data_IF_471925959158
#
_entry.id   IF_471925959158
#
_cell.length_a   1.000
_cell.length_b   1.000
_cell.length_c   1.000
_cell.angle_alpha   90.00
_cell.angle_beta   90.00
_cell.angle_gamma   90.00
#
_symmetry.space_group_name_H-M   'P 1'
#
loop_
_entity.id
_entity.type
_entity.pdbx_description
1 polymer ?
#
# COMPACT_ATOMS: atom_id res chain seq x y z
N UNK A 1 3.32 26.85 26.09
CA UNK A 1 2.87 26.57 24.59
C UNK A 1 3.08 25.14 24.30
N UNK A 2 2.17 23.99 24.63
CA UNK A 2 2.26 22.94 24.86
C UNK A 2 1.69 22.30 23.07
N UNK A 3 2.79 22.13 22.59
CA UNK A 3 2.28 21.51 20.87
C UNK A 3 1.66 19.88 21.21
N UNK A 4 -0.10 19.91 21.09
CA UNK A 4 -0.02 18.72 21.24
C UNK A 4 0.11 17.60 19.95
N UNK A 5 0.72 16.71 20.00
CA UNK A 5 1.57 15.69 18.92
C UNK A 5 0.16 14.56 18.83
N UNK A 6 -0.52 14.76 17.87
CA UNK A 6 -1.28 13.74 17.37
C UNK A 6 -0.63 12.76 16.25
N UNK A 7 -0.24 11.23 16.78
CA UNK A 7 -0.02 10.73 16.47
C UNK A 7 -0.73 10.09 15.03
N UNK A 8 -0.98 10.36 13.90
CA UNK A 8 -1.60 9.69 12.67
C UNK A 8 -1.86 10.14 11.31
N UNK A 9 -0.91 9.52 10.86
CA UNK A 9 -1.21 9.44 9.16
C UNK A 9 0.02 10.82 8.53
N UNK A 10 1.02 10.34 8.54
CA UNK A 10 2.21 10.38 8.04
C UNK A 10 3.13 8.81 7.64
N UNK A 11 1.74 8.23 6.79
CA UNK A 11 2.37 6.74 6.11
C UNK A 11 4.12 7.54 5.22
N UNK A 12 4.70 7.76 5.82
CA UNK A 12 6.02 7.74 4.72
C UNK A 12 6.06 6.72 3.62
N UNK A 13 6.19 7.11 2.26
CA UNK A 13 5.83 6.60 1.95
C UNK A 13 7.13 5.81 1.31
N UNK A 14 7.44 4.82 1.75
CA UNK A 14 9.38 3.95 1.50
C UNK A 14 8.89 3.70 -0.23
N UNK A 15 10.43 4.16 -0.62
CA UNK A 15 10.00 3.76 -2.28
C UNK A 15 11.15 2.63 -2.43
N UNK A 16 11.47 2.04 -3.26
CA UNK A 16 12.89 1.74 -4.04
C UNK A 16 12.78 1.54 -4.95
N UNK A 17 13.92 1.75 -5.60
CA UNK A 17 14.39 2.23 -7.25
C UNK A 17 15.16 1.02 -7.31
N UNK A 18 15.21 0.26 -9.08
CA UNK A 18 15.92 -0.62 -9.77
C UNK A 18 16.34 -0.34 -10.99
N UNK A 19 17.89 -0.55 -11.26
CA UNK A 19 18.58 -0.74 -12.20
C UNK A 19 18.65 -1.79 -12.55
N UNK A 20 17.57 -2.69 -13.74
CA UNK A 20 17.53 -3.75 -14.02
C UNK A 20 17.23 -4.46 -13.11
N UNK A 21 18.30 -5.52 -13.03
CA UNK A 21 17.18 -6.67 -11.43
C UNK A 21 18.00 -6.09 -10.47
N UNK A 22 18.95 -4.91 -10.01
CA UNK A 22 20.18 -4.57 -9.29
C UNK A 22 19.16 -3.54 -8.34
N UNK A 23 18.63 -3.45 -6.62
CA UNK A 23 18.59 -2.63 -6.04
C UNK A 23 19.28 -1.22 -6.35
N UNK A 24 19.06 -0.56 -6.19
CA UNK A 24 19.80 1.06 -6.10
C UNK A 24 19.65 1.53 -4.48
N UNK A 25 18.65 1.57 -4.49
CA UNK A 25 18.51 2.09 -2.93
C UNK A 25 17.07 2.27 -2.73
N UNK A 26 16.64 2.20 -1.15
CA UNK A 26 15.27 2.48 -0.69
C UNK A 26 15.34 3.93 0.26
N UNK A 27 13.82 4.98 0.64
CA UNK A 27 13.74 5.71 0.96
C UNK A 27 13.16 6.49 0.49
N UNK A 28 12.95 7.97 1.21
CA UNK A 28 11.72 8.75 0.62
C UNK A 28 12.28 9.28 -1.08
N UNK A 29 11.35 9.94 -2.07
CA UNK A 29 11.66 9.96 -3.40
C UNK A 29 13.05 11.00 -3.06
N UNK A 30 12.98 12.13 -2.36
CA UNK A 30 13.64 12.90 -2.58
C UNK A 30 15.24 12.40 -2.27
N UNK A 31 15.55 11.05 -1.32
CA UNK A 31 16.64 10.23 -1.83
C UNK A 31 16.85 9.35 -2.93
N UNK A 32 15.60 8.99 -3.40
CA UNK A 32 16.09 7.97 -4.69
C UNK A 32 16.19 9.42 -5.57
N UNK A 33 15.85 10.19 -5.57
CA UNK A 33 16.16 11.59 -7.03
C UNK A 33 17.46 11.65 -6.78
N UNK A 34 17.98 11.85 -5.35
CA UNK A 34 19.61 12.29 -5.11
C UNK A 34 20.70 10.46 -5.77
N UNK A 35 20.03 9.88 -5.54
CA UNK A 35 20.97 8.61 -6.22
C UNK A 35 20.89 8.09 -7.67
N UNK A 36 19.42 8.23 -7.78
CA UNK A 36 19.09 8.37 -9.25
C UNK A 36 20.50 9.12 -10.55
N UNK A 37 20.12 10.55 -10.01
CA UNK A 37 20.41 11.68 -10.64
C UNK A 37 22.28 11.35 -10.61
N UNK A 38 23.34 10.65 -10.18
CA UNK A 38 24.75 10.16 -9.97
C UNK A 38 24.76 9.34 -10.75
N UNK A 39 23.86 8.39 -11.25
CA UNK A 39 24.24 7.56 -11.92
C UNK A 39 24.33 7.81 -13.99
N UNK A 40 25.22 7.01 -14.31
CA UNK A 40 25.15 7.46 -16.03
C UNK A 40 24.42 6.26 -16.31
N UNK A 41 23.14 6.89 -17.21
CA UNK A 41 22.32 6.24 -18.34
C UNK A 41 21.79 4.81 -17.66
N UNK A 42 20.19 4.52 -18.22
CA UNK A 42 19.73 3.81 -17.75
C UNK A 42 18.33 3.39 -17.57
N UNK A 43 17.62 2.71 -17.90
CA UNK A 43 16.21 2.48 -17.25
C UNK A 43 16.19 2.45 -15.79
N UNK A 44 15.48 3.40 -15.10
CA UNK A 44 15.49 2.77 -13.45
C UNK A 44 13.98 2.66 -13.21
N UNK A 45 13.78 1.54 -12.52
CA UNK A 45 11.94 1.60 -12.54
C UNK A 45 12.16 2.03 -10.88
N UNK A 46 11.42 2.57 -10.25
CA UNK A 46 10.80 2.96 -9.21
C UNK A 46 9.67 2.54 -8.67
N UNK A 47 9.11 2.30 -7.24
CA UNK A 47 8.14 1.00 -6.96
C UNK A 47 7.88 1.44 -5.25
N UNK A 48 6.59 1.94 -5.18
CA UNK A 48 5.76 2.19 -3.71
C UNK A 48 5.98 0.45 -2.98
N UNK A 49 6.99 0.77 -1.78
CA UNK A 49 7.46 -0.82 -1.19
C UNK A 49 5.89 -1.21 -0.56
N UNK A 50 4.74 -0.40 -0.28
CA UNK A 50 3.80 -1.06 0.20
C UNK A 50 2.65 -1.28 -1.00
N UNK A 51 2.11 -1.01 -1.88
CA UNK A 51 1.30 -1.40 -3.02
C UNK A 51 2.22 -2.22 -4.75
N UNK A 52 3.41 -2.60 -4.11
CA UNK A 52 4.52 -2.45 -5.50
C UNK A 52 3.98 -1.95 -7.22
N UNK A 53 3.91 -0.98 -6.38
CA UNK A 53 3.05 -0.22 -8.13
C UNK A 53 4.44 0.95 -8.56
N UNK A 54 4.57 0.78 -9.68
CA UNK A 54 5.80 1.28 -10.57
C UNK A 54 5.20 2.88 -10.12
N UNK A 55 6.41 3.67 -9.98
CA UNK A 55 6.04 5.01 -10.19
C UNK A 55 6.84 5.56 -10.83
N UNK A 56 6.59 6.69 -11.66
CA UNK A 56 7.48 7.77 -12.49
C UNK A 56 8.08 8.78 -12.15
N UNK A 57 9.16 8.72 -11.24
CA UNK A 57 10.07 9.96 -10.64
C UNK A 57 10.09 10.99 -11.30
N UNK A 58 10.00 12.67 -11.46
CA UNK A 58 10.64 13.54 -12.49
C UNK A 58 11.66 13.55 -11.82
N UNK A 59 12.93 12.73 -12.38
CA UNK A 59 14.05 13.25 -12.07
C UNK A 59 15.18 14.81 -12.94
N UNK A 60 14.04 15.10 -13.73
CA UNK A 60 14.77 16.03 -14.32
C UNK A 60 14.36 17.95 -13.75
N UNK A 61 13.47 17.55 -12.43
CA UNK A 61 13.78 18.58 -11.62
C UNK A 61 12.81 19.87 -11.42
N UNK A 62 11.92 19.15 -11.86
CA UNK A 62 10.40 19.83 -11.45
C UNK A 62 10.12 19.17 -10.09
N UNK A 63 10.20 19.06 -8.79
CA UNK A 63 9.64 18.56 -7.63
C UNK A 63 7.69 19.14 -7.59
N UNK A 64 7.47 18.33 -9.16
CA UNK A 64 5.95 17.88 -9.10
C UNK A 64 6.04 17.64 -7.75
N UNK A 65 5.45 18.09 -6.57
CA UNK A 65 4.93 18.52 -5.02
C UNK A 65 3.45 16.92 -5.47
N UNK A 66 3.77 16.04 -5.54
CA UNK A 66 2.81 15.10 -5.33
C UNK A 66 1.74 16.29 -4.92
N UNK A 67 0.91 16.82 -5.06
CA UNK A 67 -0.28 17.62 -4.50
C UNK A 67 -0.81 16.63 -4.00
N UNK A 68 -1.11 16.58 -2.77
CA UNK A 68 -2.28 15.23 -2.13
C UNK A 68 -3.35 16.72 -2.39
N UNK A 69 -3.93 16.00 -3.80
CA UNK A 69 -5.21 16.97 -3.66
C UNK A 69 -6.44 16.43 -2.97
N UNK A 70 -6.54 16.31 -2.27
CA UNK A 70 -7.30 16.20 -0.78
C UNK A 70 -7.04 17.46 0.39
N UNK A 71 -7.21 19.29 -0.48
CA UNK A 71 -7.37 19.70 0.54
C UNK A 71 -9.14 20.05 0.75
N UNK A 72 -9.70 19.21 1.64
CA UNK A 72 -10.78 19.70 1.85
C UNK A 72 -10.58 20.52 2.52
N UNK A 73 -11.17 21.63 2.23
CA UNK A 73 -11.09 22.71 2.64
C UNK A 73 -12.26 22.52 3.78
N UNK A 74 -11.83 23.26 4.95
CA UNK A 74 -11.97 23.30 6.45
C UNK A 74 -13.54 24.50 6.60
N UNK A 75 -14.45 23.96 6.67
CA UNK A 75 -15.71 24.92 7.09
C UNK A 75 -15.32 25.34 8.41
N UNK A 76 -14.84 26.24 8.45
CA UNK A 76 -15.22 27.06 10.37
C UNK A 76 -15.77 27.47 10.51
N UNK A 77 -16.92 26.29 11.44
CA UNK A 77 -18.17 26.52 11.86
C UNK A 77 -17.76 26.33 13.90
N UNK A 78 -18.16 27.38 15.07
CA UNK A 78 -18.35 27.53 15.85
C UNK A 78 -18.98 26.15 15.94
N UNK A 79 -18.61 25.33 16.88
CA UNK A 79 -19.30 23.55 17.36
C UNK A 79 -18.34 23.17 18.39
N UNK A 80 -18.69 22.00 18.96
CA UNK A 80 -18.44 21.06 19.32
C UNK A 80 -17.34 20.31 18.49
N UNK A 81 -15.76 20.06 18.78
CA UNK A 81 -15.13 19.18 17.96
C UNK A 81 -15.36 17.87 17.36
N UNK A 82 -15.49 18.17 15.97
CA UNK A 82 -16.22 17.18 15.24
C UNK A 82 -15.39 15.81 15.17
N UNK A 83 -15.94 14.75 15.44
CA UNK A 83 -15.23 13.52 16.00
C UNK A 83 -14.38 12.99 14.33
N UNK A 84 -13.91 13.72 13.77
CA UNK A 84 -13.62 13.31 12.49
C UNK A 84 -14.33 12.75 11.25
N UNK A 85 -15.47 12.87 11.49
CA UNK A 85 -16.29 12.44 10.47
C UNK A 85 -17.05 12.85 9.30
N UNK A 86 -16.49 11.87 8.15
CA UNK A 86 -16.35 12.43 6.94
C UNK A 86 -18.04 12.15 6.94
N UNK A 87 -18.97 13.06 5.79
CA UNK A 87 -19.88 12.65 5.87
C UNK A 87 -20.09 12.11 3.96
N UNK A 88 -20.94 11.09 3.80
CA UNK A 88 -20.51 10.47 2.34
C UNK A 88 -21.89 9.57 1.98
N UNK A 89 -22.30 9.92 0.94
CA UNK A 89 -23.53 9.28 0.85
C UNK A 89 -23.47 7.44 -0.04
N UNK A 90 -24.02 6.51 0.75
CA UNK A 90 -24.10 5.63 0.43
C UNK A 90 -25.72 4.65 0.12
N UNK A 91 -25.59 4.75 -1.24
CA UNK A 91 -27.04 3.50 -1.82
C UNK A 91 -27.10 2.42 -1.44
N UNK A 92 -28.40 2.13 -0.91
CA UNK A 92 -28.55 0.57 -0.14
C UNK A 92 -29.89 -0.02 -0.61
N UNK A 93 -30.53 -1.10 -0.66
CA UNK A 93 -31.80 -1.51 -1.13
C UNK A 93 -32.82 -1.03 0.03
N UNK A 94 -33.73 -0.83 -0.19
CA UNK A 94 -34.98 -0.44 0.61
C UNK A 94 -35.13 -1.00 1.83
N UNK A 95 -35.16 -2.69 1.95
CA UNK A 95 -34.95 -3.71 3.09
C UNK A 95 -33.96 -3.14 4.37
N UNK A 96 -32.73 -2.96 3.31
CA UNK A 96 -31.56 -2.65 4.39
C UNK A 96 -31.75 -1.33 5.26
N UNK A 97 -32.18 -0.53 4.59
CA UNK A 97 -32.46 0.60 5.41
C UNK A 97 -33.63 0.51 6.33
N UNK A 98 -34.69 -0.35 5.77
CA UNK A 98 -35.91 -0.76 7.08
C UNK A 98 -35.06 -1.09 8.05
N UNK A 99 -34.18 -2.19 7.97
CA UNK A 99 -33.26 -2.44 9.05
C UNK A 99 -32.79 -1.68 9.95
N UNK A 100 -32.07 -0.94 8.81
CA UNK A 100 -31.16 -0.15 10.11
C UNK A 100 -31.31 0.79 10.76
N UNK A 101 -32.96 1.64 10.33
CA UNK A 101 -33.82 2.04 11.10
C UNK A 101 -34.31 1.72 12.31
N UNK A 102 -34.16 0.88 12.06
CA UNK A 102 -34.75 0.06 13.78
C UNK A 102 -33.35 -0.62 14.96
N UNK A 103 -32.43 -0.27 14.35
CA UNK A 103 -31.16 -0.47 14.86
C UNK A 103 -31.22 0.74 16.14
N UNK A 104 -30.49 0.61 17.00
CA UNK A 104 -30.53 1.32 18.26
C UNK A 104 -29.08 2.28 18.07
N UNK A 105 -29.75 2.97 18.34
CA UNK A 105 -28.34 4.40 17.41
C UNK A 105 -29.09 4.58 15.92
N UNK A 106 -29.14 4.17 15.71
CA UNK A 106 -29.80 5.05 13.95
C UNK A 106 -28.74 4.30 12.79
N UNK A 107 -28.76 4.30 12.06
CA UNK A 107 -28.70 3.99 10.51
C UNK A 107 -26.79 4.36 10.42
N UNK A 108 -26.70 5.55 11.22
CA UNK A 108 -25.19 6.13 10.96
C UNK A 108 -24.07 5.10 11.99
N UNK A 109 -24.44 5.00 13.22
CA UNK A 109 -24.49 4.36 14.26
C UNK A 109 -24.18 2.24 13.88
N UNK A 110 -25.58 2.18 13.54
CA UNK A 110 -25.40 0.48 13.27
C UNK A 110 -24.00 -0.01 11.47
N UNK A 111 -24.18 0.86 10.73
CA UNK A 111 -23.60 1.20 9.67
C UNK A 111 -22.02 1.09 10.35
N UNK A 112 -21.27 2.07 11.23
CA UNK A 112 -20.30 1.82 11.72
C UNK A 112 -19.58 0.98 12.44
N UNK A 113 -20.60 0.36 13.42
CA UNK A 113 -20.23 -0.79 14.18
C UNK A 113 -20.16 -2.24 13.22
N UNK A 114 -20.88 -2.74 11.82
CA UNK A 114 -21.03 -3.33 11.33
C UNK A 114 -19.51 -3.17 10.01
N UNK A 115 -19.05 -1.92 9.98
CA UNK A 115 -17.85 -1.90 9.10
C UNK A 115 -16.65 -2.05 10.25
N UNK A 116 -16.97 -1.43 11.52
CA UNK A 116 -15.39 -1.73 12.26
C UNK A 116 -15.96 -3.55 12.84
N UNK A 117 -16.83 -4.21 12.58
CA UNK A 117 -16.59 -5.63 12.49
C UNK A 117 -16.14 -6.20 11.75
N UNK A 118 -16.53 -5.65 10.23
CA UNK A 118 -15.53 -6.27 8.90
C UNK A 118 -14.39 -6.09 8.99
N UNK A 119 -14.35 -4.89 9.47
CA UNK A 119 -12.60 -4.61 9.44
C UNK A 119 -12.24 -5.43 10.26
N UNK A 120 -12.16 -5.98 11.44
CA UNK A 120 -11.60 -6.83 12.44
C UNK A 120 -11.87 -8.24 11.57
N UNK A 121 -12.72 -9.01 11.46
CA UNK A 121 -13.03 -9.91 10.55
C UNK A 121 -12.08 -10.23 9.18
N UNK A 122 -12.02 -9.47 9.17
CA UNK A 122 -11.58 -9.86 7.14
C UNK A 122 -9.88 -8.97 6.73
N UNK A 123 -9.50 -8.13 8.53
CA UNK A 123 -8.53 -7.50 8.15
C UNK A 123 -7.25 -8.57 7.69
N UNK A 124 -7.10 -9.86 8.28
CA UNK A 124 -5.89 -10.72 7.68
C UNK A 124 -6.19 -10.92 6.29
N UNK A 125 -7.25 -11.58 5.96
CA UNK A 125 -7.38 -11.65 4.42
C UNK A 125 -7.48 -10.68 3.35
N UNK A 126 -7.91 -8.83 3.92
CA UNK A 126 -8.02 -8.08 2.85
C UNK A 126 -5.61 -7.88 3.19
N UNK A 127 -5.35 -8.04 4.28
CA UNK A 127 -3.73 -7.71 4.22
C UNK A 127 -3.02 -8.64 3.73
N UNK A 128 -3.35 -9.98 3.45
CA UNK A 128 -3.11 -10.81 1.98
C UNK A 128 -3.07 -10.70 1.15
N UNK A 129 -4.27 -10.59 0.65
CA UNK A 129 -4.44 -9.94 -0.92
C UNK A 129 -3.65 -8.68 -1.52
N UNK A 130 -3.94 -7.97 -0.23
CA UNK A 130 -3.32 -6.21 -1.06
C UNK A 130 -1.33 -6.92 -0.40
N UNK A 131 -1.23 -7.63 0.10
CA UNK A 131 0.12 -8.20 -0.61
C UNK A 131 0.25 -8.92 -1.31
N UNK A 132 -0.35 -10.14 -1.73
CA UNK A 132 0.01 -10.83 -2.93
C UNK A 132 -0.34 -9.74 -4.38
N UNK A 133 -0.87 -8.62 -4.29
CA UNK A 133 -1.03 -8.07 -5.45
C UNK A 133 -0.11 -6.88 -5.39
N UNK A 134 0.74 -6.92 -4.50
CA UNK A 134 1.64 -5.71 -4.41
C UNK A 134 2.93 -6.85 -5.17
N UNK A 135 3.29 -7.82 -4.73
CA UNK A 135 4.30 -8.56 -4.96
C UNK A 135 3.83 -8.90 -5.97
N UNK A 136 2.55 -9.35 -7.07
CA UNK A 136 2.24 -9.52 -8.45
C UNK A 136 2.59 -8.08 -9.40
N UNK A 137 2.53 -7.10 -8.85
CA UNK A 137 2.28 -5.16 -9.38
C UNK A 137 3.65 -5.67 -9.81
N UNK A 138 4.76 -5.88 -8.52
CA UNK A 138 6.55 -5.46 -8.87
C UNK A 138 6.82 -6.82 -9.71
N UNK A 139 6.41 -8.06 -9.45
CA UNK A 139 6.83 -9.68 -10.35
C UNK A 139 6.47 -8.76 -12.06
N UNK A 140 5.20 -8.50 -12.35
CA UNK A 140 4.96 -8.55 -13.32
C UNK A 140 6.00 -7.29 -14.38
N UNK A 141 6.00 -6.05 -13.49
CA UNK A 141 6.64 -5.09 -14.04
C UNK A 141 8.18 -5.45 -14.15
N UNK A 142 9.05 -6.33 -13.39
CA UNK A 142 10.49 -6.33 -12.77
C UNK A 142 11.16 -7.78 -13.75
N UNK A 143 10.04 -8.74 -13.64
CA UNK A 143 10.44 -10.37 -13.44
C UNK A 143 9.49 -10.96 -14.40
N UNK A 144 8.93 -10.46 -15.51
CA UNK A 144 7.93 -11.07 -15.87
C UNK A 144 8.18 -12.00 -17.31
N UNK A 145 9.41 -11.81 -17.64
CA UNK A 145 10.01 -12.60 -18.26
C UNK A 145 11.08 -13.80 -17.86
N UNK A 146 11.55 -13.57 -16.69
CA UNK A 146 12.31 -14.31 -16.01
C UNK A 146 11.29 -15.51 -15.76
N UNK A 147 12.35 -16.92 -15.64
CA UNK A 147 11.78 -18.12 -15.76
C UNK A 147 11.27 -18.88 -14.20
N UNK A 148 10.13 -19.32 -14.14
CA UNK A 148 9.09 -19.81 -13.48
C UNK A 148 8.21 -18.36 -13.14
N UNK A 149 8.24 -17.27 -13.76
CA UNK A 149 7.23 -16.15 -13.60
C UNK A 149 5.87 -16.42 -13.33
N UNK A 150 5.13 -17.40 -13.97
CA UNK A 150 4.03 -17.74 -13.99
C UNK A 150 2.89 -19.06 -13.18
N UNK A 151 4.27 -20.18 -13.04
CA UNK A 151 4.44 -20.78 -11.57
C UNK A 151 4.15 -20.47 -10.36
N UNK A 152 5.49 -19.23 -9.91
CA UNK A 152 5.41 -18.35 -9.16
C UNK A 152 4.28 -17.65 -8.92
N UNK A 153 3.81 -17.02 -9.65
CA UNK A 153 2.22 -16.36 -9.64
C UNK A 153 1.35 -17.42 -9.13
N UNK A 154 1.12 -18.46 -9.77
CA UNK A 154 0.04 -19.40 -9.44
C UNK A 154 0.60 -19.54 -7.58
N UNK A 155 1.64 -19.72 -7.42
CA UNK A 155 1.89 -19.87 -5.81
C UNK A 155 1.64 -19.21 -4.58
N UNK A 156 2.03 -18.04 -5.30
CA UNK A 156 2.12 -16.78 -4.48
C UNK A 156 0.01 -16.33 -4.40
N UNK A 157 -0.61 -16.77 -5.16
CA UNK A 157 -2.20 -16.63 -5.10
C UNK A 157 -2.77 -17.52 -4.45
N UNK A 158 -2.10 -18.93 -4.39
CA UNK A 158 -2.23 -19.59 -3.50
C UNK A 158 -1.89 -19.95 -2.31
N UNK A 159 -1.14 -18.52 -1.86
CA UNK A 159 -0.66 -18.62 -0.53
C UNK A 159 0.47 -19.66 -0.09
N UNK A 160 0.60 -20.27 -1.09
CA UNK A 160 2.11 -21.54 -1.04
C UNK A 160 3.40 -20.87 -0.66
N UNK A 161 3.79 -20.37 0.36
CA UNK A 161 5.24 -19.64 0.30
C UNK A 161 6.18 -20.68 0.09
N UNK A 162 6.34 -21.98 0.46
CA UNK A 162 7.75 -22.99 0.55
C UNK A 162 7.89 -23.07 -1.05
N UNK A 163 6.78 -23.07 -2.18
CA UNK A 163 6.42 -23.34 -3.56
C UNK A 163 6.78 -22.47 -4.13
N UNK A 164 6.49 -21.30 -3.99
CA UNK A 164 6.75 -19.88 -3.81
C UNK A 164 8.42 -18.98 -4.23
N UNK A 165 9.06 -19.58 -2.84
CA UNK A 165 10.56 -19.19 -2.38
C UNK A 165 10.97 -20.47 -3.70
N UNK A 166 10.90 -21.46 -3.65
CA UNK A 166 11.52 -22.84 -4.91
C UNK A 166 11.51 -22.23 -6.02
N UNK A 167 10.48 -21.52 -6.47
CA UNK A 167 10.19 -21.24 -8.01
C UNK A 167 11.30 -19.71 -8.44
N UNK A 168 11.38 -19.21 -7.07
CA UNK A 168 11.72 -17.85 -7.20
C UNK A 168 13.08 -17.71 -7.16
N UNK A 169 13.66 -19.06 -6.75
CA UNK A 169 15.41 -19.22 -6.10
C UNK A 169 16.07 -19.00 -6.79
N UNK A 170 15.90 -18.77 -8.44
CA UNK A 170 16.61 -19.13 -9.34
C UNK A 170 16.80 -17.58 -10.16
N UNK A 171 16.43 -16.44 -9.34
CA UNK A 171 16.16 -15.27 -10.12
C UNK A 171 16.95 -14.14 -9.26
N UNK A 172 17.55 -12.95 -10.12
CA UNK A 172 18.69 -11.85 -9.91
C UNK A 172 18.20 -11.92 -7.85
N UNK A 173 19.20 -12.04 -6.75
CA UNK A 173 18.96 -11.61 -5.54
C UNK A 173 17.78 -10.91 -4.90
N UNK A 174 17.88 -9.06 -5.30
CA UNK A 174 17.30 -8.26 -5.27
C UNK A 174 16.36 -8.39 -5.64
N UNK A 175 15.81 -9.31 -6.60
CA UNK A 175 14.46 -9.31 -7.06
C UNK A 175 13.72 -10.11 -6.06
N UNK A 176 14.51 -11.18 -6.33
CA UNK A 176 13.85 -12.76 -5.39
C UNK A 176 13.61 -12.20 -3.98
N UNK A 177 14.78 -11.55 -3.17
CA UNK A 177 13.81 -10.64 -1.97
C UNK A 177 13.37 -9.86 -1.51
N UNK A 178 12.98 -8.63 -2.70
CA UNK A 178 11.81 -8.13 -3.02
C UNK A 178 10.61 -8.13 -3.29
N UNK A 179 10.80 -9.08 -4.06
CA UNK A 179 9.33 -10.15 -4.42
C UNK A 179 8.95 -10.89 -3.31
N UNK A 180 9.45 -11.44 -2.50
CA UNK A 180 9.32 -12.16 -1.01
C UNK A 180 8.83 -11.60 0.16
N UNK A 181 9.57 -10.12 0.26
CA UNK A 181 8.66 -9.41 1.22
C UNK A 181 7.81 -8.75 0.80
N UNK A 182 7.63 -8.28 -0.54
CA UNK A 182 5.89 -7.49 -0.78
C UNK A 182 5.05 -8.81 -0.41
N UNK A 183 5.35 -9.82 -0.52
CA UNK A 183 4.42 -11.19 -0.93
C UNK A 183 3.99 -11.52 0.89
N UNK A 184 4.55 -11.35 1.68
CA UNK A 184 4.62 -11.96 3.05
C UNK A 184 5.10 -11.36 3.91
N UNK A 185 4.82 -9.72 4.40
CA UNK A 185 4.41 -9.09 5.06
C UNK A 185 4.20 -9.21 6.42
N UNK A 186 4.26 -9.95 6.55
CA UNK A 186 3.39 -10.25 8.19
C UNK A 186 4.07 -10.91 8.76
N UNK A 187 5.54 -10.56 8.31
CA UNK A 187 6.64 -11.15 9.32
C UNK A 187 7.53 -10.02 9.19
N UNK A 188 7.42 -8.98 10.32
CA UNK A 188 8.12 -8.95 11.22
C UNK A 188 9.09 -9.43 12.19
N UNK A 189 9.93 -9.93 12.01
CA UNK A 189 10.58 -10.34 12.80
C UNK A 189 10.19 -9.32 14.55
N UNK A 190 9.49 -10.14 15.69
CA UNK A 190 9.51 -10.24 16.84
C UNK A 190 10.64 -9.40 17.33
N UNK A 191 11.17 -8.16 17.78
CA UNK A 191 11.76 -7.66 17.94
C UNK A 191 12.19 -8.31 19.17
N UNK A 192 13.27 -9.33 20.00
CA UNK A 192 13.92 -10.19 21.09
C UNK A 192 14.25 -9.08 21.85
#
# INVERSE_FOLDING_TARGET
MTATFYPGIFKFVSLTAFHRFRKLASGSAEDLIRVVRRRPQGEVLVFDDATGSQIDLDIRGKSRKIADERQVAEPRGRGRPRLGVIAKEVTLLPRHWDWLNVEPGGASVALRKLVDEARRTSGDRDRVRAAQEAAYRFMSALAGNLPGFEEATRALFAYDRRKFAQLIAGWPEDVRDFAARLAFTDQEPAQV
#
